data_IF_673666747987
#
_entry.id   IF_673666747987
#
_cell.length_a   1.000
_cell.length_b   1.000
_cell.length_c   1.000
_cell.angle_alpha   90.00
_cell.angle_beta   90.00
_cell.angle_gamma   90.00
#
_symmetry.space_group_name_H-M   'P 1'
#
loop_
_entity.id
_entity.type
_entity.pdbx_description
1 polymer ?
#
# COMPACT_ATOMS: atom_id res chain seq x y z
N UNK A 1 -42.43 25.84 -18.36
CA UNK A 1 -41.56 25.86 -18.81
C UNK A 1 -40.34 25.22 -18.18
N UNK A 2 -39.84 24.56 -19.50
CA UNK A 2 -38.73 23.16 -19.46
C UNK A 2 -37.22 23.93 -18.60
N UNK A 3 -37.09 24.03 -17.50
CA UNK A 3 -35.65 24.62 -16.64
C UNK A 3 -34.56 23.17 -17.09
N UNK A 4 -34.21 23.48 -17.91
CA UNK A 4 -33.53 22.03 -17.94
C UNK A 4 -32.47 21.88 -18.83
N UNK A 5 -32.07 22.30 -19.99
CA UNK A 5 -31.20 22.60 -21.28
C UNK A 5 -29.88 23.21 -20.84
N UNK A 6 -29.16 22.32 -21.91
CA UNK A 6 -27.38 22.59 -21.92
C UNK A 6 -27.33 23.87 -22.10
N UNK A 7 -26.88 25.12 -21.33
CA UNK A 7 -25.96 26.25 -21.66
C UNK A 7 -24.42 26.31 -21.68
N UNK A 8 -24.35 27.20 -22.68
CA UNK A 8 -23.01 27.65 -22.56
C UNK A 8 -22.59 27.97 -21.11
N UNK A 9 -21.33 27.15 -20.41
CA UNK A 9 -20.68 27.39 -19.35
C UNK A 9 -21.83 26.88 -18.25
N UNK A 10 -22.88 26.31 -18.71
CA UNK A 10 -23.78 25.65 -17.24
C UNK A 10 -23.42 24.30 -16.75
N UNK A 11 -23.39 24.08 -15.69
CA UNK A 11 -22.44 23.34 -14.63
C UNK A 11 -21.58 23.15 -14.09
N UNK A 12 -21.28 22.24 -13.42
CA UNK A 12 -19.95 22.13 -11.89
C UNK A 12 -18.60 22.87 -13.26
N UNK A 13 -17.86 23.66 -13.00
CA UNK A 13 -16.50 24.10 -13.07
C UNK A 13 -16.05 22.69 -12.95
N UNK A 14 -15.03 22.19 -14.25
CA UNK A 14 -13.90 21.64 -14.77
C UNK A 14 -13.33 21.77 -13.48
N UNK A 15 -12.35 20.82 -12.35
CA UNK A 15 -11.50 20.57 -11.79
C UNK A 15 -11.87 21.27 -10.33
N UNK A 16 -13.09 21.61 -9.81
CA UNK A 16 -13.56 21.52 -9.07
C UNK A 16 -13.80 20.93 -8.02
N UNK A 17 -13.78 20.64 -6.58
CA UNK A 17 -14.34 19.13 -5.86
C UNK A 17 -15.28 19.43 -5.60
N UNK A 18 -15.85 17.79 -5.16
CA UNK A 18 -17.49 17.94 -4.89
C UNK A 18 -17.52 18.19 -3.25
N UNK A 19 -18.29 18.91 -3.04
CA UNK A 19 -19.04 19.01 -1.75
C UNK A 19 -19.02 18.25 -1.00
N UNK A 20 -19.20 16.92 -1.35
CA UNK A 20 -18.92 15.44 -0.35
C UNK A 20 -17.53 15.32 -0.10
N UNK A 21 -16.44 15.61 -1.21
CA UNK A 21 -14.58 15.27 -1.37
C UNK A 21 -14.16 16.16 -0.23
N UNK A 22 -14.74 17.26 -0.57
CA UNK A 22 -14.21 18.62 0.23
C UNK A 22 -14.88 17.92 1.62
N UNK A 23 -16.10 17.78 2.11
CA UNK A 23 -16.46 17.73 3.78
C UNK A 23 -15.12 16.38 4.08
N UNK A 24 -14.93 15.58 3.45
CA UNK A 24 -13.87 14.20 3.47
C UNK A 24 -12.90 14.36 4.20
N UNK A 25 -12.42 15.66 3.10
CA UNK A 25 -10.97 15.95 3.33
C UNK A 25 -10.86 16.62 4.61
N UNK A 26 -12.20 17.43 5.28
CA UNK A 26 -11.55 18.66 6.11
C UNK A 26 -12.01 17.64 7.29
N UNK A 27 -12.79 16.80 7.21
CA UNK A 27 -12.93 15.74 8.13
C UNK A 27 -12.00 15.16 8.66
N UNK A 28 -11.38 14.55 7.68
CA UNK A 28 -9.36 14.27 8.10
C UNK A 28 -8.87 14.69 8.52
N UNK A 29 -8.67 15.85 8.06
CA UNK A 29 -7.79 17.11 8.29
C UNK A 29 -8.70 17.44 10.18
N UNK A 30 -9.39 17.47 10.48
CA UNK A 30 -10.03 17.78 11.77
C UNK A 30 -9.71 16.49 12.41
N UNK A 31 -9.74 15.52 12.06
CA UNK A 31 -9.42 14.74 13.21
C UNK A 31 -7.97 13.94 13.42
N UNK A 32 -7.35 14.72 13.48
CA UNK A 32 -5.65 15.09 13.46
C UNK A 32 -4.67 14.96 13.06
N UNK A 33 -4.67 13.90 12.06
CA UNK A 33 -3.39 13.15 11.18
C UNK A 33 -4.33 12.99 10.07
N UNK A 34 -3.39 13.76 9.40
CA UNK A 34 -3.55 13.71 7.39
C UNK A 34 -3.03 12.49 7.43
N UNK A 35 -3.15 11.40 5.89
CA UNK A 35 -1.95 10.87 5.48
C UNK A 35 -0.67 11.31 5.02
N UNK A 36 -0.79 12.50 4.33
CA UNK A 36 0.07 12.95 4.59
C UNK A 36 0.78 13.25 5.10
N UNK A 37 0.53 13.32 6.92
CA UNK A 37 1.74 13.95 7.67
C UNK A 37 1.80 12.63 8.97
N UNK A 38 1.27 11.37 8.57
CA UNK A 38 1.72 10.06 8.58
C UNK A 38 3.07 9.35 7.76
N UNK A 39 3.19 9.81 6.29
CA UNK A 39 3.82 9.30 5.68
C UNK A 39 5.14 10.57 5.68
N UNK A 40 5.37 11.66 6.20
CA UNK A 40 6.46 12.68 6.57
C UNK A 40 6.82 11.88 7.88
N UNK A 41 5.87 11.56 8.85
CA UNK A 41 6.32 11.12 10.13
C UNK A 41 6.63 9.91 10.53
N UNK A 42 6.72 8.74 9.44
CA UNK A 42 7.27 7.69 9.12
C UNK A 42 8.52 7.63 8.89
N UNK A 43 8.61 8.80 7.13
CA UNK A 43 9.78 8.99 6.38
C UNK A 43 11.04 9.40 7.19
N UNK A 44 10.90 10.24 8.53
CA UNK A 44 11.71 11.01 9.94
C UNK A 44 11.72 10.33 10.49
N UNK A 45 11.02 8.82 10.96
CA UNK A 45 11.62 8.18 11.83
C UNK A 45 12.56 7.15 11.70
N UNK A 46 12.38 6.91 10.81
CA UNK A 46 12.86 6.06 9.70
C UNK A 46 14.62 6.42 9.21
N UNK A 47 14.39 8.10 8.76
CA UNK A 47 16.02 8.45 8.56
C UNK A 47 16.83 8.74 10.15
N UNK A 48 16.02 8.55 11.37
CA UNK A 48 16.52 9.05 12.56
C UNK A 48 17.16 6.98 12.73
N UNK A 49 16.44 6.56 12.64
CA UNK A 49 16.41 4.78 12.88
C UNK A 49 17.85 5.12 11.93
N UNK A 50 18.23 5.18 10.66
CA UNK A 50 19.42 4.86 10.01
C UNK A 50 20.28 5.60 10.63
N UNK A 51 20.03 7.09 10.81
CA UNK A 51 21.21 7.42 11.70
C UNK A 51 21.85 7.50 12.70
N UNK A 52 21.12 6.73 13.78
CA UNK A 52 21.36 5.63 14.78
C UNK A 52 22.35 4.30 14.94
N UNK A 53 21.79 3.78 13.52
CA UNK A 53 22.40 2.34 13.06
C UNK A 53 23.62 2.43 12.06
N UNK A 54 24.07 3.76 11.95
CA UNK A 54 25.35 4.00 11.30
C UNK A 54 26.32 2.91 11.02
N UNK A 55 26.94 2.24 12.48
CA UNK A 55 27.73 1.15 12.64
C UNK A 55 27.58 -0.07 12.25
N UNK A 56 26.28 -0.46 11.93
CA UNK A 56 25.33 -1.71 11.49
C UNK A 56 25.02 -1.52 10.04
N UNK A 57 25.75 -1.91 8.59
CA UNK A 57 25.62 -1.32 7.33
C UNK A 57 24.38 -2.39 7.19
N UNK A 58 23.86 -3.11 7.29
CA UNK A 58 22.66 -4.17 7.47
C UNK A 58 21.10 -3.08 7.42
N UNK A 59 21.26 -2.72 9.00
CA UNK A 59 20.41 -1.70 9.71
C UNK A 59 20.05 -0.83 8.71
N UNK A 60 21.28 -0.02 9.17
CA UNK A 60 21.57 1.29 8.53
C UNK A 60 20.87 1.29 6.63
N UNK A 61 21.35 0.10 6.03
CA UNK A 61 20.34 -0.19 4.84
C UNK A 61 19.17 0.06 4.54
N UNK A 62 18.62 -1.23 5.09
CA UNK A 62 17.04 -1.40 5.54
C UNK A 62 16.37 0.15 5.84
N UNK A 63 16.83 0.74 7.37
CA UNK A 63 15.62 1.85 7.40
C UNK A 63 15.82 3.61 6.22
N UNK A 64 17.16 3.13 5.53
CA UNK A 64 17.31 4.19 4.59
C UNK A 64 16.66 4.00 3.31
N UNK A 65 16.42 2.67 2.65
CA UNK A 65 15.47 2.54 2.10
C UNK A 65 14.12 2.84 1.83
N UNK A 66 13.08 2.43 3.84
CA UNK A 66 12.60 2.44 4.16
C UNK A 66 11.65 3.95 4.18
N UNK A 67 12.75 4.63 4.03
CA UNK A 67 12.98 5.84 4.15
C UNK A 67 12.67 6.59 3.08
N UNK A 68 13.25 6.31 1.63
CA UNK A 68 13.46 6.61 0.83
C UNK A 68 12.22 6.22 -0.17
N UNK A 69 11.69 5.09 0.09
CA UNK A 69 10.33 4.38 -0.14
C UNK A 69 9.30 5.38 -0.05
N UNK A 70 9.28 5.71 1.27
CA UNK A 70 7.68 6.71 1.74
C UNK A 70 8.38 8.34 1.50
N UNK A 71 9.41 7.96 1.07
CA UNK A 71 9.89 10.03 0.45
C UNK A 71 9.30 9.80 -1.06
N UNK A 72 9.49 8.51 -1.48
CA UNK A 72 9.09 8.73 -3.09
C UNK A 72 6.97 8.85 -3.42
N UNK A 73 6.31 8.22 -2.11
CA UNK A 73 5.33 8.34 -2.30
C UNK A 73 4.50 9.80 -1.66
N UNK A 74 5.31 10.42 -0.81
CA UNK A 74 5.16 11.56 -0.44
C UNK A 74 5.34 12.90 -1.17
N UNK A 75 6.28 12.56 -2.42
CA UNK A 75 7.19 13.36 -3.08
C UNK A 75 5.48 14.26 -4.22
N UNK A 76 4.48 13.50 -4.59
CA UNK A 76 3.41 13.90 -5.39
C UNK A 76 2.93 14.67 -4.87
N UNK A 77 2.84 15.18 -3.33
CA UNK A 77 1.91 16.05 -2.56
C UNK A 77 2.77 17.03 -1.97
N UNK A 78 4.00 17.32 -1.85
CA UNK A 78 5.08 18.31 -1.56
C UNK A 78 5.41 18.78 -2.70
N UNK A 79 5.98 18.38 -3.84
CA UNK A 79 6.63 19.21 -4.80
C UNK A 79 5.92 19.50 -5.84
N UNK A 80 5.73 20.61 -6.15
CA UNK A 80 4.71 21.12 -7.28
C UNK A 80 5.38 21.26 -8.96
N UNK A 81 5.44 20.05 -9.12
CA UNK A 81 5.76 19.68 -10.81
C UNK A 81 5.93 17.95 -10.82
N UNK A 82 5.63 17.02 -10.26
CA UNK A 82 5.68 15.69 -10.37
C UNK A 82 4.91 15.11 -10.92
N UNK A 83 4.54 15.09 -12.39
CA UNK A 83 3.09 14.62 -13.06
C UNK A 83 3.32 12.85 -12.24
N UNK A 84 2.42 12.82 -11.89
CA UNK A 84 2.65 10.86 -11.09
C UNK A 84 2.51 9.82 -12.01
N UNK A 85 3.33 9.80 -12.21
CA UNK A 85 3.97 8.66 -13.40
C UNK A 85 3.42 7.58 -12.19
N UNK A 86 2.28 7.04 -12.85
CA UNK A 86 1.41 5.38 -12.20
C UNK A 86 2.73 4.75 -12.11
N UNK A 87 3.08 4.30 -10.93
CA UNK A 87 3.21 3.21 -10.79
C UNK A 87 2.52 1.75 -11.58
N UNK A 88 2.86 1.65 -12.42
CA UNK A 88 2.63 0.34 -13.10
C UNK A 88 3.77 -0.48 -12.25
N UNK A 89 3.79 -1.16 -11.58
CA UNK A 89 4.84 -2.16 -10.84
C UNK A 89 5.25 -2.64 -12.17
N UNK A 90 7.00 -1.70 -12.01
CA UNK A 90 7.69 -2.20 -13.21
C UNK A 90 8.38 -3.55 -11.84
N UNK A 91 8.05 -4.20 -12.86
CA UNK A 91 8.63 -6.13 -12.08
C UNK A 91 8.78 -5.67 -10.38
N UNK A 92 7.99 -6.04 -10.26
CA UNK A 92 8.11 -7.64 -9.05
C UNK A 92 8.50 -8.28 -10.39
N UNK A 93 10.28 -8.78 -9.98
CA UNK A 93 10.94 -9.99 -10.80
C UNK A 93 10.40 -11.24 -9.93
N UNK A 94 9.29 -12.33 -10.23
CA UNK A 94 9.11 -12.79 -9.49
C UNK A 94 10.37 -13.52 -10.00
N UNK A 95 11.62 -13.99 -8.50
CA UNK A 95 12.15 -14.70 -8.54
C UNK A 95 11.97 -16.39 -8.05
N UNK A 96 11.13 -16.81 -9.07
CA UNK A 96 11.19 -18.14 -8.94
C UNK A 96 12.24 -19.12 -8.91
N UNK A 97 12.39 -19.40 -7.85
CA UNK A 97 12.94 -20.22 -6.87
C UNK A 97 12.67 -21.94 -7.36
N UNK A 98 13.25 -22.04 -8.76
CA UNK A 98 12.81 -23.54 -8.92
C UNK A 98 14.21 -24.30 -8.21
N UNK A 99 13.35 -24.95 -7.19
CA UNK A 99 13.61 -25.73 -6.55
C UNK A 99 13.14 -27.03 -7.32
N UNK A 100 14.76 -27.70 -7.35
CA UNK A 100 14.66 -29.22 -8.05
C UNK A 100 14.74 -30.09 -6.85
N UNK A 101 13.67 -30.87 -6.89
CA UNK A 101 13.58 -31.35 -5.56
C UNK A 101 14.20 -33.05 -5.93
N UNK A 102 15.36 -33.04 -5.90
CA UNK A 102 16.18 -34.56 -6.34
C UNK A 102 16.01 -35.07 -5.25
N UNK A 103 14.99 -36.12 -5.24
CA UNK A 103 14.75 -37.11 -4.72
C UNK A 103 13.14 -37.12 -4.61
N UNK A 104 12.32 -38.45 -5.30
CA UNK A 104 11.38 -38.43 -4.41
C UNK A 104 11.64 -39.58 -3.28
N UNK A 105 10.32 -39.02 -2.54
CA UNK A 105 10.08 -39.74 -1.03
C UNK A 105 10.12 -41.18 -1.40
N UNK A 106 10.96 -41.97 -0.86
CA UNK A 106 10.55 -43.79 -0.84
C UNK A 106 9.07 -43.97 -0.66
N UNK A 107 8.74 -45.04 -1.77
CA UNK A 107 7.59 -46.01 -1.88
C UNK A 107 6.84 -45.67 -0.66
N UNK A 108 6.34 -45.52 0.38
CA UNK A 108 5.57 -46.34 1.97
C UNK A 108 5.86 -45.03 3.04
N UNK A 109 6.39 -44.07 2.71
CA UNK A 109 6.56 -42.52 3.09
C UNK A 109 5.22 -42.16 3.05
N UNK A 110 3.96 -42.12 4.00
CA UNK A 110 2.98 -41.96 4.87
C UNK A 110 3.04 -40.82 5.66
N UNK A 111 3.42 -39.28 5.75
CA UNK A 111 3.55 -38.66 6.62
C UNK A 111 2.56 -39.05 7.92
N UNK A 112 2.88 -39.35 9.23
CA UNK A 112 1.57 -39.58 10.23
C UNK A 112 1.40 -37.95 10.13
N UNK A 113 -0.18 -38.29 10.38
CA UNK A 113 -1.16 -36.94 10.75
C UNK A 113 -0.82 -36.49 12.10
N UNK A 114 -0.11 -35.16 11.94
CA UNK A 114 0.26 -34.88 13.55
C UNK A 114 -1.19 -34.84 14.24
N UNK A 115 -1.13 -35.60 15.29
CA UNK A 115 -2.52 -35.56 16.64
C UNK A 115 -2.19 -34.47 17.14
N UNK A 116 -3.43 -33.44 16.88
CA UNK A 116 -4.31 -32.46 17.27
C UNK A 116 -4.17 -31.24 16.47
N UNK A 117 -4.43 -30.76 15.34
CA UNK A 117 -5.06 -30.18 14.69
C UNK A 117 -6.54 -30.31 14.48
N UNK A 118 -7.71 -29.67 15.57
CA UNK A 118 -8.88 -29.16 15.51
C UNK A 118 -9.26 -28.10 14.63
N UNK A 119 -8.72 -28.29 13.27
CA UNK A 119 -9.94 -27.62 12.20
C UNK A 119 -11.29 -27.85 12.42
N UNK A 120 -11.87 -26.67 13.11
CA UNK A 120 -13.31 -26.87 12.99
C UNK A 120 -13.99 -26.90 11.61
N UNK A 121 -14.89 -27.85 10.75
CA UNK A 121 -14.71 -27.66 9.37
C UNK A 121 -15.50 -26.19 9.13
N UNK A 122 -15.31 -25.35 8.12
CA UNK A 122 -15.69 -24.94 7.67
C UNK A 122 -17.18 -25.18 7.41
N UNK A 123 -18.58 -24.58 7.33
CA UNK A 123 -19.22 -25.28 6.89
C UNK A 123 -19.19 -24.94 5.25
N UNK A 124 -19.74 -25.47 4.29
CA UNK A 124 -20.37 -25.05 3.43
C UNK A 124 -21.34 -23.91 3.16
N UNK A 125 -21.11 -22.39 2.59
CA UNK A 125 -22.07 -21.66 2.48
C UNK A 125 -23.25 -21.92 1.32
N UNK A 126 -24.59 -22.24 2.09
CA UNK A 126 -26.21 -22.28 1.13
C UNK A 126 -25.86 -21.34 0.55
N UNK A 127 -26.12 -21.03 -0.98
CA UNK A 127 -26.26 -20.39 -1.91
C UNK A 127 -27.60 -19.71 -1.62
N UNK A 128 -28.05 -18.50 -1.43
CA UNK A 128 -29.13 -17.86 -1.45
C UNK A 128 -29.32 -17.13 -2.63
#
# INVERSE_FOLDING_TARGET
MANGGKRPGAGRKKGVPNKATAARERAVAASGSTPLDVMIKAMRNFEALANECVSNKKRFEYYLRAAVAVAKDAAVYVHPRVVPTGGADAGVTEVVHRVEVTGGLPIGSNPERPEGSEYSDVPPEEAR
#
